data_IF_236835367529
#
_entry.id   IF_236835367529
#
_cell.length_a   1.000
_cell.length_b   1.000
_cell.length_c   1.000
_cell.angle_alpha   90.00
_cell.angle_beta   90.00
_cell.angle_gamma   90.00
#
_symmetry.space_group_name_H-M   'P 1'
#
loop_
_entity.id
_entity.type
_entity.pdbx_description
1 polymer ?
#
# COMPACT_ATOMS: atom_id res chain seq x y z
N UNK A 1 -0.95 25.56 -1.66
CA UNK A 1 -1.11 24.45 -1.28
C UNK A 1 -0.27 23.25 -2.08
N UNK A 2 0.20 22.44 -1.72
CA UNK A 2 0.90 20.67 -2.56
C UNK A 2 0.31 19.87 -2.30
N UNK A 3 -0.15 19.26 -2.90
CA UNK A 3 -0.45 18.00 -3.50
C UNK A 3 0.89 16.89 -3.05
N UNK A 4 1.01 15.94 -2.37
CA UNK A 4 1.88 14.86 -2.15
C UNK A 4 1.31 13.39 -2.20
N UNK A 5 1.79 12.96 -2.85
CA UNK A 5 2.16 10.89 -3.34
C UNK A 5 3.23 11.09 -2.63
N UNK A 6 3.08 9.81 -1.76
CA UNK A 6 3.88 9.35 -1.02
C UNK A 6 3.77 7.72 -0.88
N UNK A 7 5.10 6.85 -0.97
CA UNK A 7 4.91 5.65 -0.95
C UNK A 7 4.49 5.63 0.61
N UNK A 8 3.26 4.39 0.78
CA UNK A 8 3.80 3.55 1.95
C UNK A 8 4.35 1.92 2.31
N UNK A 9 5.08 2.23 3.16
CA UNK A 9 5.54 0.92 3.96
C UNK A 9 5.09 -0.05 4.84
N UNK A 10 4.99 -1.04 4.85
CA UNK A 10 4.47 -1.68 5.85
C UNK A 10 2.88 -2.51 5.90
N UNK A 11 2.49 -2.02 4.82
CA UNK A 11 0.97 -3.12 4.24
C UNK A 11 1.06 -3.39 3.32
N UNK A 12 0.72 -4.48 3.09
CA UNK A 12 0.68 -5.29 1.78
C UNK A 12 -0.79 -4.44 0.39
N UNK A 13 -1.40 -4.70 1.32
CA UNK A 13 -2.80 -3.78 0.72
C UNK A 13 -2.99 -2.47 0.66
N UNK A 14 -1.75 -1.50 1.25
CA UNK A 14 -1.55 -0.08 0.94
C UNK A 14 -0.02 0.18 0.53
N UNK A 15 -0.07 0.54 -0.96
CA UNK A 15 1.24 1.01 -1.30
C UNK A 15 1.60 2.47 -1.42
N UNK A 16 0.39 3.40 -1.13
CA UNK A 16 0.69 4.91 -0.93
C UNK A 16 -0.34 5.61 -0.06
N UNK A 17 0.14 6.70 0.23
CA UNK A 17 -0.76 8.07 0.90
C UNK A 17 -0.49 9.26 0.07
N UNK A 18 -1.80 9.42 -0.06
CA UNK A 18 -1.99 10.68 -0.62
C UNK A 18 -2.40 12.12 0.43
N UNK A 19 -2.22 13.37 0.24
CA UNK A 19 -2.29 14.30 1.42
C UNK A 19 -1.67 15.64 1.18
N UNK A 20 -2.25 16.59 1.17
CA UNK A 20 -2.09 18.10 1.21
C UNK A 20 -1.31 18.99 1.85
N UNK A 21 -0.14 19.73 1.84
CA UNK A 21 0.38 20.25 2.96
C UNK A 21 0.43 21.75 2.39
N UNK A 22 0.34 22.68 2.93
CA UNK A 22 0.81 24.06 2.69
C UNK A 22 1.63 24.57 2.66
N UNK A 23 3.04 24.04 3.10
CA UNK A 23 4.31 24.23 2.63
C UNK A 23 5.35 23.12 3.00
N UNK A 24 6.46 23.16 1.97
CA UNK A 24 7.30 21.82 2.50
C UNK A 24 8.93 22.71 2.26
N UNK A 25 9.71 21.83 2.48
CA UNK A 25 11.36 22.33 2.68
C UNK A 25 11.90 21.10 1.85
N UNK A 26 12.63 21.53 1.21
CA UNK A 26 13.75 20.66 0.02
C UNK A 26 14.83 21.23 -0.20
N UNK A 27 15.63 20.50 0.13
CA UNK A 27 17.06 20.90 0.12
C UNK A 27 17.82 19.71 -1.69
N UNK A 28 18.64 20.63 -2.50
CA UNK A 28 19.40 19.60 -3.65
C UNK A 28 20.17 18.56 -2.80
N UNK A 29 21.09 19.13 -1.77
CA UNK A 29 22.02 18.07 -0.81
C UNK A 29 21.01 17.10 0.09
N UNK A 30 19.83 17.36 0.32
CA UNK A 30 19.26 16.28 1.50
C UNK A 30 18.38 15.29 0.71
N UNK A 31 18.73 14.18 1.42
CA UNK A 31 17.73 12.73 1.22
C UNK A 31 16.78 13.03 1.56
N UNK A 32 16.24 14.05 2.29
CA UNK A 32 14.43 14.23 3.13
C UNK A 32 13.82 15.50 2.51
N UNK A 33 12.49 15.34 2.45
CA UNK A 33 11.55 16.91 2.33
C UNK A 33 11.00 16.79 3.67
N UNK A 34 10.71 17.53 4.01
CA UNK A 34 9.80 18.42 4.92
C UNK A 34 9.10 18.54 4.66
N UNK A 35 7.90 18.47 5.73
CA UNK A 35 6.58 19.01 5.08
C UNK A 35 5.82 19.84 6.46
N UNK A 36 5.36 20.58 6.03
CA UNK A 36 5.31 21.47 7.41
C UNK A 36 3.50 21.57 7.77
N UNK A 37 2.71 21.01 8.77
CA UNK A 37 1.73 21.00 8.96
C UNK A 37 1.14 22.00 9.90
N UNK A 38 0.29 22.53 10.01
CA UNK A 38 -0.90 23.21 10.99
C UNK A 38 -1.50 22.30 11.48
N UNK A 39 -1.22 22.33 13.15
CA UNK A 39 -2.10 21.19 14.08
C UNK A 39 -2.54 22.07 15.09
N UNK A 40 -3.43 22.58 16.01
CA UNK A 40 -3.65 22.82 17.56
C UNK A 40 -2.68 24.13 17.53
N UNK A 41 -2.79 25.15 16.04
CA UNK A 41 -2.20 26.46 16.04
C UNK A 41 -0.77 26.17 15.99
N UNK A 42 -0.44 25.03 16.30
CA UNK A 42 1.39 24.83 16.21
C UNK A 42 1.49 24.26 14.42
N UNK A 43 3.30 25.10 14.08
CA UNK A 43 3.34 24.10 13.18
C UNK A 43 4.40 22.69 13.55
N UNK A 44 3.70 21.77 13.21
CA UNK A 44 4.56 20.21 13.25
C UNK A 44 5.03 19.66 12.01
N UNK A 45 6.21 19.18 11.87
CA UNK A 45 7.04 19.17 10.45
C UNK A 45 6.81 17.38 11.00
N UNK A 46 7.21 16.92 9.33
CA UNK A 46 7.26 15.52 9.30
C UNK A 46 8.38 15.14 7.87
N UNK A 47 9.14 14.44 8.25
CA UNK A 47 10.09 14.18 7.51
C UNK A 47 9.94 13.18 6.52
N UNK A 48 9.97 13.33 5.26
CA UNK A 48 10.10 11.88 4.32
C UNK A 48 10.80 12.12 3.61
N UNK A 49 11.30 10.89 3.09
CA UNK A 49 12.51 10.65 2.29
C UNK A 49 12.53 10.57 1.04
N UNK A 50 13.17 11.29 0.29
CA UNK A 50 12.40 11.43 -1.38
C UNK A 50 12.66 10.87 -2.05
N UNK A 51 12.77 9.47 -1.91
CA UNK A 51 12.96 8.45 -2.71
C UNK A 51 11.46 7.66 -2.59
N UNK A 52 10.81 7.93 -1.71
CA UNK A 52 9.37 7.65 -0.88
C UNK A 52 8.14 8.94 -1.86
N UNK A 53 8.97 9.60 -2.29
CA UNK A 53 7.74 10.72 -2.88
C UNK A 53 8.26 10.12 -4.50
N UNK A 54 6.44 10.22 -4.31
CA UNK A 54 5.59 9.75 -6.03
C UNK A 54 5.28 10.95 -6.76
N UNK A 55 4.95 11.37 -6.29
CA UNK A 55 4.75 13.24 -7.04
C UNK A 55 4.70 14.39 -5.25
N UNK A 56 4.99 15.26 -5.89
CA UNK A 56 4.90 16.65 -5.10
C UNK A 56 4.65 17.83 -6.33
N UNK A 57 3.25 18.30 -6.41
CA UNK A 57 3.21 19.15 -6.84
C UNK A 57 2.37 20.09 -6.71
N UNK A 58 1.85 21.24 -7.06
CA UNK A 58 1.07 22.46 -6.71
C UNK A 58 -0.17 22.22 -8.34
N UNK A 59 -0.20 21.47 -9.30
CA UNK A 59 -1.15 21.46 -9.81
C UNK A 59 -2.28 20.10 -9.66
N UNK A 60 -3.63 20.89 -9.08
CA UNK A 60 -4.71 19.86 -8.37
C UNK A 60 -4.80 18.73 -9.79
N UNK A 61 -5.04 18.97 -10.83
CA UNK A 61 -5.47 17.89 -12.22
C UNK A 61 -4.55 17.03 -12.64
N UNK A 62 -3.10 17.54 -12.58
CA UNK A 62 -1.92 16.41 -12.67
C UNK A 62 -2.12 15.26 -11.54
N UNK A 63 -2.22 16.17 -9.92
CA UNK A 63 -2.49 15.13 -8.74
C UNK A 63 -3.54 13.83 -8.91
N UNK A 64 -4.63 14.34 -9.38
CA UNK A 64 -5.88 13.78 -9.75
C UNK A 64 -5.52 12.31 -10.65
N UNK A 65 -5.24 12.91 -12.00
CA UNK A 65 -5.18 11.81 -12.22
C UNK A 65 -3.74 10.88 -12.72
N UNK A 66 -2.78 11.69 -11.47
CA UNK A 66 -1.80 10.21 -10.82
C UNK A 66 -2.51 9.21 -10.15
N UNK A 67 -3.04 10.27 -8.97
CA UNK A 67 -3.99 9.52 -7.88
C UNK A 67 -4.83 8.85 -8.62
N UNK A 68 -5.97 8.77 -9.42
CA UNK A 68 -6.63 7.77 -10.05
C UNK A 68 -5.89 6.36 -10.84
N UNK A 69 -5.04 7.20 -11.70
CA UNK A 69 -3.76 5.76 -12.31
C UNK A 69 -3.32 4.92 -10.96
N UNK A 70 -3.04 5.10 -9.74
CA UNK A 70 -2.57 4.28 -8.93
C UNK A 70 -3.72 4.10 -8.36
N UNK A 71 -4.80 4.56 -7.68
CA UNK A 71 -5.81 3.43 -7.52
C UNK A 71 -6.54 2.49 -8.24
N UNK A 72 -6.61 2.32 -9.28
CA UNK A 72 -6.57 1.54 -10.49
C UNK A 72 -5.53 0.48 -10.67
N UNK A 73 -4.16 0.75 -10.45
CA UNK A 73 -3.55 -0.04 -10.19
C UNK A 73 -3.32 -0.71 -9.14
N UNK A 74 -3.68 0.23 -8.04
CA UNK A 74 -3.89 -0.72 -6.38
C UNK A 74 -4.93 -1.61 -6.59
N UNK A 75 -5.99 -1.57 -7.26
CA UNK A 75 -7.13 -1.98 -7.13
C UNK A 75 -7.04 -3.60 -8.06
N UNK A 76 -6.06 -3.59 -9.42
CA UNK A 76 -6.03 -4.63 -9.90
C UNK A 76 -4.85 -5.53 -8.93
N UNK A 77 -3.87 -5.12 -8.51
CA UNK A 77 -3.04 -5.92 -7.24
C UNK A 77 -3.90 -6.46 -6.16
N UNK A 78 -4.79 -5.67 -5.65
CA UNK A 78 -5.77 -6.36 -4.66
C UNK A 78 -6.58 -7.55 -4.97
N UNK A 79 -7.15 -7.44 -6.10
CA UNK A 79 -7.55 -8.72 -6.50
C UNK A 79 -6.75 -10.06 -7.29
N UNK A 80 -5.51 -9.84 -7.34
CA UNK A 80 -4.41 -10.73 -7.68
C UNK A 80 -3.92 -11.43 -6.55
N UNK A 81 -4.00 -10.78 -5.25
CA UNK A 81 -3.48 -10.76 -3.97
C UNK A 81 -4.90 -12.02 -3.60
N UNK A 82 -5.99 -11.73 -3.58
CA UNK A 82 -6.85 -11.79 -3.30
C UNK A 82 -8.05 -13.52 -3.72
N UNK A 83 -7.12 -13.47 -5.53
CA UNK A 83 -7.20 -14.71 -6.13
C UNK A 83 -5.99 -15.75 -5.75
N UNK A 84 -4.97 -15.27 -5.33
CA UNK A 84 -4.07 -16.05 -5.09
C UNK A 84 -4.39 -16.88 -3.63
N UNK A 85 -5.12 -15.79 -2.79
CA UNK A 85 -5.38 -16.62 -1.36
C UNK A 85 -6.28 -17.21 -1.31
N UNK A 86 -7.28 -17.28 -2.34
CA UNK A 86 -8.78 -18.16 -2.74
C UNK A 86 -8.17 -19.28 -3.04
N UNK A 87 -6.92 -19.23 -3.95
CA UNK A 87 -6.40 -20.73 -4.72
C UNK A 87 -5.49 -21.53 -3.58
N UNK A 88 -5.00 -20.68 -2.73
CA UNK A 88 -4.19 -21.11 -1.63
C UNK A 88 -4.93 -22.38 -0.94
N UNK A 89 -6.28 -21.33 -0.34
CA UNK A 89 -7.05 -22.06 0.91
C UNK A 89 -7.46 -23.08 0.05
N UNK A 90 -7.78 -23.38 -1.27
CA UNK A 90 -9.04 -24.46 -2.14
C UNK A 90 -7.72 -25.50 -1.79
N UNK A 91 -6.35 -25.43 -2.42
CA UNK A 91 -4.88 -26.26 -2.25
C UNK A 91 -5.04 -26.93 -0.47
N UNK A 92 -5.14 -26.18 0.64
CA UNK A 92 -4.78 -26.90 1.96
C UNK A 92 -6.48 -27.24 1.78
N UNK A 93 -7.43 -27.05 1.74
CA UNK A 93 -8.67 -27.82 1.95
C UNK A 93 -8.49 -29.32 0.76
N UNK A 94 -8.26 -29.38 -0.13
CA UNK A 94 -8.30 -30.73 -1.19
C UNK A 94 -7.09 -31.20 -0.54
N UNK A 95 -6.01 -30.56 0.00
CA UNK A 95 -5.14 -31.50 0.74
C UNK A 95 -5.77 -32.29 2.39
N UNK A 96 -5.75 -31.23 2.88
CA UNK A 96 -6.94 -31.61 3.96
C UNK A 96 -7.70 -32.71 3.75
N UNK A 97 -8.71 -32.98 3.13
CA UNK A 97 -9.44 -34.00 2.76
C UNK A 97 -8.64 -35.27 1.91
N UNK A 98 -7.73 -35.12 1.26
CA UNK A 98 -6.72 -36.22 0.90
C UNK A 98 -6.55 -37.14 1.79
N UNK A 99 -5.83 -36.50 2.79
CA UNK A 99 -4.91 -37.17 3.78
C UNK A 99 -5.87 -37.12 5.43
N UNK A 100 -7.37 -36.91 5.30
CA UNK A 100 -7.83 -37.43 6.10
C UNK A 100 -9.01 -38.98 5.71
N UNK A 101 -8.73 -38.91 4.15
CA UNK A 101 -9.55 -40.06 3.75
C UNK A 101 -7.97 -41.07 3.60
N UNK A 102 -6.89 -40.95 3.59
CA UNK A 102 -5.99 -41.59 3.92
C UNK A 102 -6.00 -41.84 5.07
N UNK A 103 -6.10 -41.56 6.51
CA UNK A 103 -6.35 -41.71 7.41
C UNK A 103 -7.50 -42.62 7.84
N UNK A 104 -8.47 -42.60 7.01
CA UNK A 104 -9.42 -43.46 7.83
C UNK A 104 -9.64 -44.85 6.99
N UNK A 105 -8.35 -44.78 5.69
CA UNK A 105 -8.79 -46.14 4.89
C UNK A 105 -7.72 -46.99 5.90
N UNK A 106 -6.67 -46.13 6.79
CA UNK A 106 -5.64 -47.24 7.26
C UNK A 106 -6.72 -47.44 8.60
N UNK A 107 -8.06 -47.13 9.14
CA UNK A 107 -8.34 -47.32 10.19
C UNK A 107 -9.29 -48.85 9.79
N UNK A 108 -10.14 -48.84 8.56
CA UNK A 108 -10.77 -50.04 7.87
C UNK A 108 -9.97 -51.14 7.45
N UNK A 109 -8.96 -50.84 7.55
CA UNK A 109 -8.12 -51.82 6.95
C UNK A 109 -7.19 -53.08 8.18
N UNK A 110 -8.06 -52.54 9.10
CA UNK A 110 -7.06 -53.03 10.85
C UNK A 110 -8.68 -54.08 11.10
#
# INVERSE_FOLDING_TARGET
MYYVIQRHHGNPKKHYIAYTVPKYISSTTSQNVIFEFRQDGAVKRKWAPKSDIVLLTDDRALFESILTKLENLKKNHLERIDEAEMQLNREISEMLSAMQSEFDNIKESN
#
